data_IF_880982224427
#
_entry.id   IF_880982224427
#
_cell.length_a   1.000
_cell.length_b   1.000
_cell.length_c   1.000
_cell.angle_alpha   90.00
_cell.angle_beta   90.00
_cell.angle_gamma   90.00
#
_symmetry.space_group_name_H-M   'P 1'
#
loop_
_entity.id
_entity.type
_entity.pdbx_description
1 polymer ?
2 non-polymer ?
3 non-polymer ?
4 water ?
#
# COMPACT_ATOMS: atom_id res chain seq x y z
N UNK A 24 14.27 13.35 9.97
CA UNK A 24 15.45 12.62 9.42
C UNK A 24 15.61 12.82 7.91
N UNK A 25 16.84 12.67 7.40
CA UNK A 25 17.10 12.79 5.97
C UNK A 25 16.93 11.47 5.22
N UNK A 26 17.07 11.51 3.91
CA UNK A 26 16.87 10.35 3.04
C UNK A 26 18.05 9.36 3.08
N UNK A 27 17.75 8.11 2.73
CA UNK A 27 18.77 7.09 2.50
C UNK A 27 19.41 7.37 1.14
N UNK A 28 20.73 7.66 1.12
CA UNK A 28 21.43 7.99 -0.12
C UNK A 28 22.04 6.77 -0.84
N UNK A 29 21.69 5.57 -0.37
CA UNK A 29 22.14 4.31 -0.98
C UNK A 29 21.92 4.28 -2.51
N UNK A 30 22.92 3.76 -3.27
CA UNK A 30 22.87 3.71 -4.73
C UNK A 30 21.71 2.87 -5.27
N UNK A 31 21.25 1.92 -4.48
CA UNK A 31 20.06 1.11 -4.84
C UNK A 31 18.81 1.96 -5.05
N UNK A 32 18.77 3.13 -4.41
CA UNK A 32 17.54 3.95 -4.37
C UNK A 32 17.62 5.24 -5.19
N UNK A 33 18.83 5.73 -5.43
CA UNK A 33 19.06 7.05 -6.05
C UNK A 33 18.35 7.27 -7.39
N UNK A 34 18.14 6.19 -8.14
CA UNK A 34 17.49 6.28 -9.45
C UNK A 34 15.97 6.49 -9.38
N UNK A 35 15.36 6.17 -8.24
CA UNK A 35 13.92 6.34 -8.06
C UNK A 35 13.53 7.83 -8.05
N UNK A 36 12.30 8.14 -8.44
CA UNK A 36 11.82 9.52 -8.51
C UNK A 36 11.78 10.21 -7.14
N UNK A 37 11.33 9.47 -6.11
CA UNK A 37 11.35 9.96 -4.74
C UNK A 37 12.20 9.00 -3.91
N UNK A 38 13.55 9.15 -3.95
CA UNK A 38 14.39 8.19 -3.23
C UNK A 38 14.19 8.28 -1.71
N UNK A 39 13.63 9.39 -1.25
CA UNK A 39 13.35 9.59 0.18
C UNK A 39 12.27 8.63 0.71
N UNK A 40 11.57 7.94 -0.20
CA UNK A 40 10.40 7.12 0.14
C UNK A 40 10.70 5.66 0.46
N UNK A 41 11.96 5.27 0.29
CA UNK A 41 12.41 3.93 0.62
C UNK A 41 13.64 4.02 1.50
N UNK A 42 13.84 2.99 2.31
CA UNK A 42 15.08 2.84 3.05
C UNK A 42 15.61 1.43 2.91
N UNK A 43 16.91 1.26 3.14
CA UNK A 43 17.52 -0.06 3.17
C UNK A 43 17.57 -0.55 4.62
N UNK A 44 17.75 -1.85 4.79
CA UNK A 44 17.84 -2.45 6.12
C UNK A 44 19.06 -1.96 6.91
N UNK A 45 20.17 -1.75 6.20
CA UNK A 45 21.40 -1.21 6.80
C UNK A 45 21.20 0.21 7.34
N UNK A 46 20.53 1.06 6.55
CA UNK A 46 20.20 2.42 6.97
C UNK A 46 19.39 2.40 8.25
N UNK A 47 18.31 1.61 8.24
CA UNK A 47 17.37 1.54 9.37
C UNK A 47 18.07 1.10 10.65
N UNK A 48 18.84 0.02 10.53
CA UNK A 48 19.60 -0.53 11.65
C UNK A 48 20.54 0.52 12.25
N UNK A 49 21.15 1.33 11.39
CA UNK A 49 22.04 2.41 11.82
C UNK A 49 21.29 3.54 12.53
N UNK A 50 20.09 3.86 12.04
CA UNK A 50 19.32 4.99 12.54
C UNK A 50 18.36 4.66 13.68
N UNK A 51 18.39 3.41 14.17
CA UNK A 51 17.59 3.02 15.33
C UNK A 51 18.02 3.82 16.57
N UNK A 52 17.05 4.27 17.34
CA UNK A 52 17.32 5.07 18.54
C UNK A 52 17.37 6.56 18.27
N UNK A 53 17.16 6.96 17.02
CA UNK A 53 17.01 8.37 16.69
C UNK A 53 15.65 8.80 17.21
N UNK A 54 15.56 10.03 17.76
CA UNK A 54 14.29 10.49 18.34
C UNK A 54 13.16 10.62 17.32
N UNK A 55 13.48 11.17 16.14
CA UNK A 55 12.47 11.42 15.11
C UNK A 55 12.12 10.26 14.20
N UNK A 56 12.55 9.05 14.55
CA UNK A 56 12.27 7.87 13.72
C UNK A 56 11.23 6.94 14.38
N UNK A 57 10.13 6.73 13.67
CA UNK A 57 9.12 5.76 14.08
C UNK A 57 9.19 4.55 13.16
N UNK A 58 9.21 3.35 13.74
CA UNK A 58 9.22 2.11 12.96
C UNK A 58 7.90 1.36 13.18
N UNK A 59 7.19 1.10 12.10
CA UNK A 59 5.85 0.52 12.17
C UNK A 59 5.79 -0.82 11.40
N UNK A 60 5.34 -1.88 12.05
CA UNK A 60 5.06 -3.13 11.34
C UNK A 60 3.59 -3.20 11.00
N UNK A 61 3.30 -3.43 9.72
CA UNK A 61 1.93 -3.64 9.26
C UNK A 61 1.80 -4.90 8.42
N UNK A 62 1.04 -5.87 8.93
CA UNK A 62 0.94 -7.19 8.31
C UNK A 62 -0.49 -7.56 7.93
N UNK A 63 -0.62 -8.57 7.08
CA UNK A 63 -1.89 -9.25 6.85
C UNK A 63 -2.22 -10.02 8.12
N UNK A 64 -1.21 -10.74 8.59
CA UNK A 64 -1.24 -11.58 9.78
C UNK A 64 -1.22 -10.68 11.03
N UNK A 65 -2.40 -10.38 11.58
CA UNK A 65 -2.55 -9.44 12.72
C UNK A 65 -1.78 -9.83 13.99
N UNK A 66 -1.34 -11.08 14.07
CA UNK A 66 -0.65 -11.59 15.26
C UNK A 66 0.82 -11.93 14.98
N UNK A 67 1.28 -11.59 13.78
CA UNK A 67 2.67 -11.82 13.38
C UNK A 67 3.68 -10.95 14.14
N UNK A 68 3.30 -9.71 14.46
CA UNK A 68 4.16 -8.81 15.23
C UNK A 68 4.49 -9.42 16.59
N UNK A 69 3.49 -10.09 17.17
CA UNK A 69 3.62 -10.73 18.47
C UNK A 69 4.63 -11.87 18.50
N UNK A 70 4.97 -12.42 17.33
CA UNK A 70 5.96 -13.51 17.26
C UNK A 70 7.41 -13.02 17.26
N UNK A 71 7.60 -11.72 17.00
CA UNK A 71 8.95 -11.15 16.88
C UNK A 71 8.99 -10.10 15.79
N UNK A 72 9.66 -8.98 16.07
CA UNK A 72 9.68 -7.81 15.19
C UNK A 72 10.98 -7.03 15.29
N UNK A 73 11.15 -6.06 14.41
CA UNK A 73 12.33 -5.19 14.42
C UNK A 73 12.37 -4.38 15.73
N UNK A 74 13.54 -4.31 16.40
CA UNK A 74 13.65 -3.55 17.64
C UNK A 74 13.23 -2.09 17.46
N UNK A 75 12.35 -1.62 18.34
CA UNK A 75 11.79 -0.26 18.24
C UNK A 75 10.48 -0.18 17.47
N UNK A 76 10.08 -1.29 16.85
CA UNK A 76 8.88 -1.31 16.03
C UNK A 76 7.60 -1.40 16.86
N UNK A 77 6.62 -0.61 16.47
CA UNK A 77 5.26 -0.68 16.98
C UNK A 77 4.39 -1.32 15.90
N UNK A 78 3.24 -1.85 16.32
CA UNK A 78 2.30 -2.47 15.41
C UNK A 78 1.19 -1.51 15.07
N UNK A 79 0.90 -1.37 13.79
CA UNK A 79 -0.33 -0.74 13.35
C UNK A 79 -1.01 -1.73 12.41
N UNK A 80 -2.16 -2.25 12.84
CA UNK A 80 -2.89 -3.21 12.03
C UNK A 80 -3.95 -2.51 11.21
N UNK A 81 -3.93 -2.75 9.90
CA UNK A 81 -4.83 -2.08 8.96
C UNK A 81 -6.30 -2.26 9.31
N UNK A 82 -6.75 -3.47 9.57
CA UNK A 82 -8.16 -3.64 9.89
C UNK A 82 -8.51 -3.05 11.26
N UNK A 83 -7.80 -3.49 12.30
CA UNK A 83 -8.18 -3.08 13.67
C UNK A 83 -7.83 -1.64 14.07
N UNK A 84 -6.73 -1.12 13.56
CA UNK A 84 -6.29 0.23 13.93
C UNK A 84 -6.73 1.30 12.94
N UNK A 85 -6.82 0.94 11.66
CA UNK A 85 -6.99 1.94 10.60
C UNK A 85 -8.39 1.99 9.98
N UNK A 86 -9.17 0.92 10.18
CA UNK A 86 -10.55 0.86 9.67
C UNK A 86 -11.58 1.19 10.75
N UNK A 87 -12.66 1.83 10.35
CA UNK A 87 -13.86 1.92 11.18
C UNK A 87 -14.42 0.50 11.36
N UNK A 88 -14.85 0.15 12.59
CA UNK A 88 -15.30 -1.22 12.78
C UNK A 88 -16.72 -1.51 12.26
N UNK A 89 -17.48 -0.45 11.99
CA UNK A 89 -18.90 -0.63 11.65
C UNK A 89 -19.16 -0.35 10.17
N UNK A 90 -18.60 0.75 9.68
CA UNK A 90 -18.78 1.18 8.29
C UNK A 90 -17.52 0.78 7.51
N UNK A 91 -17.69 0.53 6.21
CA UNK A 91 -16.54 0.30 5.34
C UNK A 91 -15.88 1.62 4.98
N UNK A 92 -15.00 2.07 5.86
CA UNK A 92 -14.18 3.25 5.63
C UNK A 92 -13.10 3.25 6.67
N UNK A 93 -12.12 4.12 6.48
CA UNK A 93 -11.06 4.33 7.45
C UNK A 93 -11.57 5.15 8.62
N UNK A 94 -10.72 5.24 9.65
CA UNK A 94 -10.99 6.05 10.83
C UNK A 94 -10.93 7.54 10.45
N UNK A 95 -11.39 8.40 11.35
CA UNK A 95 -11.35 9.85 11.11
C UNK A 95 -10.07 10.47 11.68
N UNK A 96 -9.92 11.78 11.51
CA UNK A 96 -8.71 12.49 11.93
C UNK A 96 -8.48 12.50 13.43
N UNK A 97 -9.58 12.57 14.19
CA UNK A 97 -9.52 12.54 15.65
C UNK A 97 -8.97 11.20 16.14
N UNK A 98 -9.47 10.12 15.54
CA UNK A 98 -9.02 8.77 15.84
C UNK A 98 -7.56 8.56 15.46
N UNK A 99 -7.17 9.07 14.29
CA UNK A 99 -5.78 8.94 13.82
C UNK A 99 -4.79 9.65 14.75
N UNK A 100 -5.13 10.86 15.19
CA UNK A 100 -4.30 11.59 16.16
C UNK A 100 -4.14 10.80 17.46
N UNK A 101 -5.25 10.28 17.99
CA UNK A 101 -5.23 9.38 19.15
C UNK A 101 -4.32 8.17 18.92
N UNK A 102 -4.41 7.56 17.75
CA UNK A 102 -3.55 6.41 17.41
C UNK A 102 -2.05 6.79 17.40
N UNK A 103 -1.73 7.89 16.72
CA UNK A 103 -0.34 8.36 16.65
C UNK A 103 0.22 8.63 18.05
N UNK A 104 -0.57 9.29 18.89
CA UNK A 104 -0.16 9.59 20.27
C UNK A 104 0.24 8.32 21.03
N UNK A 105 -0.61 7.30 20.99
CA UNK A 105 -0.38 6.09 21.77
C UNK A 105 0.68 5.16 21.16
N UNK A 106 0.99 5.38 19.89
CA UNK A 106 2.07 4.65 19.23
C UNK A 106 3.40 5.39 19.31
N UNK A 107 3.37 6.57 19.92
CA UNK A 107 4.59 7.36 20.11
C UNK A 107 5.09 8.04 18.85
N UNK A 108 4.17 8.35 17.94
CA UNK A 108 4.55 8.97 16.68
C UNK A 108 4.20 10.46 16.66
N UNK A 109 5.21 11.30 16.44
CA UNK A 109 5.00 12.73 16.31
C UNK A 109 4.77 13.13 14.86
N UNK A 110 4.11 14.28 14.65
CA UNK A 110 3.78 14.80 13.32
C UNK A 110 4.99 14.96 12.40
N UNK A 111 6.12 15.38 12.95
CA UNK A 111 7.34 15.60 12.19
C UNK A 111 8.25 14.37 12.10
N UNK A 112 7.80 13.24 12.66
CA UNK A 112 8.60 12.01 12.63
C UNK A 112 8.75 11.43 11.24
N UNK A 113 9.91 10.81 10.99
CA UNK A 113 10.09 9.90 9.88
C UNK A 113 9.45 8.57 10.27
N UNK A 114 8.46 8.13 9.49
CA UNK A 114 7.80 6.85 9.76
C UNK A 114 8.24 5.84 8.71
N UNK A 115 8.92 4.79 9.15
CA UNK A 115 9.32 3.70 8.26
C UNK A 115 8.42 2.49 8.53
N UNK A 116 7.69 2.06 7.49
CA UNK A 116 6.76 0.94 7.62
C UNK A 116 7.25 -0.29 6.86
N UNK A 117 7.02 -1.47 7.45
CA UNK A 117 7.42 -2.76 6.86
C UNK A 117 6.40 -3.80 7.31
N UNK A 118 6.39 -4.94 6.64
CA UNK A 118 5.47 -6.01 6.99
C UNK A 118 5.63 -7.23 6.10
N UNK A 119 4.75 -8.22 6.30
CA UNK A 119 4.76 -9.45 5.51
C UNK A 119 4.10 -9.25 4.14
N UNK A 120 3.85 -10.37 3.46
CA UNK A 120 3.21 -10.39 2.14
C UNK A 120 3.77 -9.32 1.20
N UNK A 121 5.10 -9.30 1.06
CA UNK A 121 5.80 -8.45 0.10
C UNK A 121 5.50 -6.95 0.29
N UNK A 122 5.31 -6.55 1.55
CA UNK A 122 5.02 -5.16 1.92
C UNK A 122 3.66 -4.64 1.45
N UNK A 123 2.72 -5.52 1.07
CA UNK A 123 1.37 -5.07 0.66
C UNK A 123 0.71 -4.15 1.69
N UNK A 124 0.63 -4.64 2.93
CA UNK A 124 -0.11 -3.93 3.98
C UNK A 124 0.71 -2.76 4.52
N UNK A 125 2.02 -2.87 4.41
CA UNK A 125 2.93 -1.78 4.71
C UNK A 125 2.71 -0.61 3.75
N UNK A 126 2.62 -0.91 2.45
CA UNK A 126 2.29 0.11 1.44
C UNK A 126 0.89 0.67 1.70
N UNK A 127 -0.04 -0.20 2.09
CA UNK A 127 -1.41 0.22 2.39
C UNK A 127 -1.45 1.17 3.59
N UNK A 128 -0.68 0.84 4.63
CA UNK A 128 -0.54 1.73 5.80
C UNK A 128 0.08 3.07 5.40
N UNK A 129 1.14 3.05 4.58
CA UNK A 129 1.73 4.28 4.05
C UNK A 129 0.68 5.14 3.34
N UNK A 130 -0.13 4.51 2.49
CA UNK A 130 -1.22 5.18 1.79
C UNK A 130 -2.22 5.82 2.77
N UNK A 131 -2.59 5.07 3.82
CA UNK A 131 -3.53 5.58 4.82
C UNK A 131 -2.91 6.80 5.56
N UNK A 132 -1.65 6.69 5.95
CA UNK A 132 -0.94 7.82 6.58
C UNK A 132 -1.02 9.07 5.70
N UNK A 133 -0.90 8.85 4.38
CA UNK A 133 -0.95 9.91 3.39
C UNK A 133 -2.33 10.56 3.33
N UNK A 134 -3.38 9.78 3.58
CA UNK A 134 -4.72 10.32 3.73
C UNK A 134 -4.75 11.42 4.82
N UNK A 135 -3.98 11.20 5.89
CA UNK A 135 -3.94 12.14 7.00
C UNK A 135 -2.75 13.11 6.92
N UNK A 136 -2.11 13.16 5.75
CA UNK A 136 -1.08 14.15 5.45
C UNK A 136 0.24 13.99 6.18
N UNK A 137 0.48 12.82 6.77
CA UNK A 137 1.80 12.60 7.37
C UNK A 137 2.83 12.63 6.25
N UNK A 138 3.83 13.50 6.42
CA UNK A 138 4.69 13.91 5.31
C UNK A 138 5.79 12.90 4.99
N UNK A 139 6.54 12.49 6.01
CA UNK A 139 7.67 11.61 5.80
C UNK A 139 7.29 10.18 6.21
N UNK A 140 6.79 9.43 5.23
CA UNK A 140 6.49 8.00 5.40
C UNK A 140 7.23 7.18 4.35
N UNK A 141 7.95 6.16 4.81
CA UNK A 141 8.81 5.37 3.95
C UNK A 141 8.55 3.87 4.13
N UNK A 142 8.95 3.09 3.13
CA UNK A 142 8.93 1.64 3.23
C UNK A 142 10.33 1.09 3.40
N UNK A 143 10.46 0.06 4.23
CA UNK A 143 11.68 -0.73 4.29
C UNK A 143 11.71 -1.65 3.05
N UNK A 144 12.72 -1.44 2.21
CA UNK A 144 12.86 -2.21 0.97
C UNK A 144 13.03 -3.69 1.27
N UNK A 145 12.09 -4.50 0.80
CA UNK A 145 12.13 -5.94 1.01
C UNK A 145 11.36 -6.39 2.24
N UNK A 146 10.90 -5.42 3.04
CA UNK A 146 9.97 -5.66 4.14
C UNK A 146 10.43 -6.61 5.23
N UNK A 147 9.48 -7.24 5.90
CA UNK A 147 9.75 -8.17 7.00
C UNK A 147 10.50 -9.43 6.55
N UNK A 148 10.12 -9.96 5.39
CA UNK A 148 10.72 -11.21 4.89
C UNK A 148 12.20 -11.09 4.55
N UNK A 149 12.61 -9.97 3.97
CA UNK A 149 14.04 -9.75 3.69
C UNK A 149 14.83 -9.60 4.97
N UNK A 150 14.25 -8.93 5.96
CA UNK A 150 14.86 -8.71 7.27
C UNK A 150 15.22 -10.05 7.92
N UNK A 151 14.25 -10.97 7.90
CA UNK A 151 14.41 -12.31 8.43
C UNK A 151 15.36 -13.17 7.58
N UNK A 152 15.24 -13.05 6.26
CA UNK A 152 16.12 -13.78 5.33
C UNK A 152 17.59 -13.43 5.56
N UNK A 153 17.84 -12.17 5.91
CA UNK A 153 19.20 -11.69 6.20
C UNK A 153 19.59 -11.85 7.67
N UNK A 154 18.74 -12.57 8.42
CA UNK A 154 18.99 -12.94 9.81
C UNK A 154 19.27 -11.74 10.72
N UNK A 155 18.62 -10.63 10.44
CA UNK A 155 18.79 -9.43 11.25
C UNK A 155 18.02 -9.56 12.56
N UNK A 156 18.31 -8.67 13.52
CA UNK A 156 17.80 -8.77 14.88
C UNK A 156 16.29 -8.57 14.96
N UNK A 157 15.63 -9.45 15.71
CA UNK A 157 14.25 -9.26 16.12
C UNK A 157 14.16 -9.24 17.65
N UNK A 158 12.99 -8.83 18.15
CA UNK A 158 12.72 -8.81 19.58
C UNK A 158 11.24 -9.02 19.84
N UNK A 159 10.91 -9.43 21.06
CA UNK A 159 9.52 -9.47 21.50
C UNK A 159 9.15 -8.21 22.29
N UNK A 160 10.17 -7.41 22.61
CA UNK A 160 9.97 -6.17 23.38
C UNK A 160 9.09 -5.18 22.62
N UNK A 161 8.07 -4.65 23.31
CA UNK A 161 7.21 -3.61 22.76
C UNK A 161 7.63 -2.25 23.32
N UNK A 162 7.86 -1.26 22.43
CA UNK A 162 8.17 0.12 22.87
C UNK A 162 7.08 0.67 23.77
N UNK A 163 7.48 1.45 24.76
CA UNK A 163 6.55 2.01 25.74
C UNK A 163 6.24 3.47 25.46
N UNK A 164 7.13 4.16 24.74
CA UNK A 164 7.02 5.60 24.55
C UNK A 164 5.67 6.00 23.95
N UNK A 165 4.98 6.92 24.63
CA UNK A 165 3.79 7.54 24.09
C UNK A 165 4.02 9.05 23.97
N UNK A 166 3.26 9.68 23.08
CA UNK A 166 3.33 11.12 22.88
C UNK A 166 1.96 11.75 23.03
N UNK A 167 1.91 13.08 23.01
CA UNK A 167 0.65 13.80 22.91
C UNK A 167 0.79 14.94 21.89
N UNK A 168 -0.35 15.46 21.42
CA UNK A 168 -0.35 16.63 20.56
C UNK A 168 -0.36 16.39 19.06
N UNK A 169 -0.47 15.13 18.62
CA UNK A 169 -0.62 14.89 17.18
C UNK A 169 -1.84 15.67 16.70
N UNK A 170 -1.69 16.46 15.62
CA UNK A 170 -2.80 17.30 15.16
C UNK A 170 -3.99 16.48 14.68
N UNK A 171 -5.18 16.97 14.96
CA UNK A 171 -6.40 16.42 14.40
C UNK A 171 -6.56 17.09 13.03
N UNK A 172 -6.35 16.29 11.98
CA UNK A 172 -6.37 16.81 10.63
C UNK A 172 -7.63 16.41 9.87
N UNK A 173 -7.87 17.12 8.79
CA UNK A 173 -8.87 16.75 7.81
C UNK A 173 -8.31 15.56 7.04
N UNK A 174 -9.02 14.43 7.03
CA UNK A 174 -8.64 13.31 6.16
C UNK A 174 -8.84 13.75 4.72
N UNK A 175 -7.81 13.56 3.91
CA UNK A 175 -7.79 14.09 2.55
C UNK A 175 -7.80 12.97 1.50
N UNK A 176 -9.00 12.47 1.20
CA UNK A 176 -9.19 11.31 0.30
C UNK A 176 -8.92 11.61 -1.17
N UNK A 177 -9.55 12.68 -1.68
CA UNK A 177 -9.61 12.97 -3.12
C UNK A 177 -8.33 12.81 -3.95
N UNK A 178 -7.17 13.29 -3.46
CA UNK A 178 -5.92 13.17 -4.23
C UNK A 178 -5.43 11.75 -4.55
N UNK A 179 -5.70 10.78 -3.67
CA UNK A 179 -5.07 9.46 -3.74
C UNK A 179 -6.05 8.28 -3.67
N UNK A 180 -7.34 8.57 -3.51
CA UNK A 180 -8.38 7.56 -3.35
C UNK A 180 -9.46 7.75 -4.41
N UNK A 181 -9.82 6.67 -5.09
CA UNK A 181 -10.94 6.70 -6.04
C UNK A 181 -12.12 5.89 -5.50
N UNK A 182 -13.33 6.43 -5.68
CA UNK A 182 -14.55 5.74 -5.26
C UNK A 182 -15.27 5.11 -6.46
N UNK A 183 -16.22 4.22 -6.18
CA UNK A 183 -16.94 3.49 -7.24
C UNK A 183 -17.36 4.40 -8.40
N UNK A 184 -18.03 5.51 -8.08
CA UNK A 184 -18.53 6.43 -9.10
C UNK A 184 -17.42 7.14 -9.91
N UNK A 185 -16.30 7.41 -9.25
CA UNK A 185 -15.10 7.97 -9.90
C UNK A 185 -14.57 7.05 -10.99
N UNK A 186 -14.60 5.76 -10.71
CA UNK A 186 -14.10 4.74 -11.63
C UNK A 186 -15.03 4.64 -12.83
N UNK A 187 -16.33 4.60 -12.56
CA UNK A 187 -17.35 4.58 -13.60
C UNK A 187 -17.18 5.75 -14.57
N UNK A 188 -16.77 6.89 -14.04
CA UNK A 188 -16.59 8.12 -14.80
C UNK A 188 -15.41 8.07 -15.76
N UNK A 189 -14.30 7.48 -15.32
CA UNK A 189 -13.07 7.48 -16.13
C UNK A 189 -12.89 6.28 -17.08
N UNK A 190 -13.88 5.40 -17.16
CA UNK A 190 -13.76 4.21 -18.02
C UNK A 190 -13.57 4.63 -19.48
N UNK A 191 -12.40 4.29 -20.03
CA UNK A 191 -12.02 4.69 -21.39
C UNK A 191 -11.21 5.98 -21.46
N UNK A 192 -11.36 6.82 -20.44
CA UNK A 192 -10.72 8.13 -20.38
C UNK A 192 -9.34 8.09 -19.74
N UNK A 193 -9.14 7.17 -18.79
CA UNK A 193 -7.91 7.10 -18.00
C UNK A 193 -7.40 5.66 -17.86
N UNK A 194 -6.08 5.49 -17.63
CA UNK A 194 -5.56 4.14 -17.39
C UNK A 194 -6.12 3.54 -16.11
N UNK A 195 -6.60 2.31 -16.24
CA UNK A 195 -7.16 1.53 -15.16
C UNK A 195 -6.39 0.21 -15.08
N UNK A 196 -5.77 -0.05 -13.93
CA UNK A 196 -4.86 -1.17 -13.80
C UNK A 196 -5.36 -2.16 -12.75
N UNK A 197 -5.61 -3.38 -13.19
CA UNK A 197 -6.01 -4.50 -12.33
C UNK A 197 -4.74 -5.26 -11.98
N UNK A 198 -4.43 -5.33 -10.68
CA UNK A 198 -3.14 -5.85 -10.22
C UNK A 198 -3.20 -7.27 -9.67
N UNK A 199 -4.35 -7.91 -9.85
CA UNK A 199 -4.64 -9.23 -9.28
C UNK A 199 -3.99 -10.36 -10.08
N UNK A 200 -4.34 -11.60 -9.73
CA UNK A 200 -3.83 -12.78 -10.45
C UNK A 200 -4.57 -12.93 -11.79
N UNK A 201 -3.98 -13.71 -12.73
CA UNK A 201 -4.70 -13.93 -14.00
C UNK A 201 -6.06 -14.60 -13.79
N UNK A 202 -6.16 -15.52 -12.84
CA UNK A 202 -7.43 -16.17 -12.47
C UNK A 202 -8.51 -15.15 -12.11
N UNK A 203 -8.14 -14.16 -11.30
CA UNK A 203 -9.06 -13.10 -10.90
C UNK A 203 -9.42 -12.19 -12.07
N UNK A 204 -8.41 -11.74 -12.79
CA UNK A 204 -8.61 -10.84 -13.95
C UNK A 204 -9.56 -11.41 -15.01
N UNK A 205 -9.40 -12.70 -15.35
CA UNK A 205 -10.15 -13.33 -16.45
C UNK A 205 -11.55 -13.78 -16.02
N UNK A 206 -11.78 -13.88 -14.71
CA UNK A 206 -13.10 -14.21 -14.19
C UNK A 206 -13.28 -15.66 -13.80
N UNK A 207 -12.17 -16.39 -13.70
CA UNK A 207 -12.19 -17.77 -13.22
C UNK A 207 -12.37 -17.82 -11.70
N UNK A 208 -11.87 -16.79 -11.02
CA UNK A 208 -11.92 -16.70 -9.57
C UNK A 208 -12.22 -15.28 -9.10
N UNK A 209 -12.56 -15.14 -7.82
CA UNK A 209 -12.84 -13.85 -7.20
C UNK A 209 -11.82 -13.55 -6.09
N UNK A 210 -10.86 -14.47 -5.91
CA UNK A 210 -9.78 -14.29 -4.96
C UNK A 210 -8.55 -15.00 -5.51
N UNK A 211 -7.39 -14.70 -4.93
CA UNK A 211 -6.13 -15.35 -5.28
C UNK A 211 -6.23 -16.87 -5.16
N UNK A 212 -5.52 -17.60 -6.06
CA UNK A 212 -5.53 -19.07 -6.15
C UNK A 212 -5.38 -19.80 -4.82
N UNK A 213 -4.54 -19.27 -3.93
CA UNK A 213 -4.26 -19.92 -2.65
C UNK A 213 -5.07 -19.34 -1.48
N UNK A 214 -6.11 -18.58 -1.81
CA UNK A 214 -7.05 -18.03 -0.82
C UNK A 214 -8.44 -18.61 -1.07
N UNK A 215 -9.19 -18.92 0.01
CA UNK A 215 -10.57 -19.41 -0.17
C UNK A 215 -11.41 -18.50 -1.07
N UNK A 216 -12.02 -19.11 -2.08
CA UNK A 216 -12.82 -18.41 -3.08
C UNK A 216 -14.18 -18.03 -2.47
N UNK A 217 -14.29 -16.77 -2.04
CA UNK A 217 -15.51 -16.29 -1.38
C UNK A 217 -15.41 -14.80 -1.08
N UNK A 218 -16.28 -14.02 -1.73
CA UNK A 218 -16.27 -12.57 -1.54
C UNK A 218 -17.11 -11.77 -2.51
N UNK A 219 -17.29 -12.28 -3.73
CA UNK A 219 -18.04 -11.56 -4.77
C UNK A 219 -19.02 -12.43 -5.54
N UNK A 220 -20.17 -11.85 -5.89
CA UNK A 220 -21.21 -12.53 -6.66
C UNK A 220 -20.95 -12.59 -8.17
N UNK A 221 -20.02 -11.76 -8.64
CA UNK A 221 -19.61 -11.78 -10.02
C UNK A 221 -18.09 -11.77 -10.12
N UNK A 222 -17.57 -12.39 -11.18
CA UNK A 222 -16.13 -12.48 -11.41
C UNK A 222 -15.77 -11.85 -12.75
N UNK A 223 -14.59 -11.25 -12.83
CA UNK A 223 -14.11 -10.62 -14.06
C UNK A 223 -13.21 -9.45 -13.74
N UNK A 224 -13.15 -8.49 -14.65
CA UNK A 224 -12.47 -7.24 -14.37
C UNK A 224 -13.36 -6.08 -14.79
N UNK A 225 -12.98 -4.88 -14.38
CA UNK A 225 -13.69 -3.66 -14.76
C UNK A 225 -13.35 -3.38 -16.22
N UNK A 226 -14.36 -3.12 -17.06
CA UNK A 226 -14.07 -2.85 -18.47
C UNK A 226 -12.98 -1.80 -18.65
N UNK A 227 -12.11 -2.03 -19.63
CA UNK A 227 -10.93 -1.20 -19.96
C UNK A 227 -9.70 -1.45 -19.07
N UNK A 228 -9.90 -2.11 -17.92
CA UNK A 228 -8.78 -2.40 -17.02
C UNK A 228 -7.72 -3.26 -17.70
N UNK A 229 -6.45 -2.88 -17.52
CA UNK A 229 -5.36 -3.69 -18.06
C UNK A 229 -4.73 -4.52 -16.95
N UNK A 230 -4.25 -5.70 -17.32
CA UNK A 230 -3.75 -6.62 -16.33
C UNK A 230 -2.25 -6.52 -16.11
N UNK A 231 -1.85 -6.02 -14.94
CA UNK A 231 -0.44 -5.95 -14.56
C UNK A 231 -0.30 -6.42 -13.11
N UNK A 232 -0.04 -7.73 -12.92
CA UNK A 232 0.11 -8.28 -11.58
C UNK A 232 1.09 -7.45 -10.73
N UNK A 233 0.66 -7.08 -9.52
CA UNK A 233 1.45 -6.23 -8.60
C UNK A 233 2.92 -6.69 -8.50
N UNK A 234 3.13 -8.00 -8.65
CA UNK A 234 4.41 -8.66 -8.39
C UNK A 234 5.46 -8.43 -9.45
N UNK A 235 5.03 -7.90 -10.59
CA UNK A 235 5.95 -7.55 -11.65
C UNK A 235 6.89 -6.41 -11.21
N UNK A 236 6.49 -5.69 -10.16
CA UNK A 236 7.26 -4.54 -9.66
C UNK A 236 8.22 -4.88 -8.53
N UNK A 237 8.20 -6.14 -8.10
CA UNK A 237 9.14 -6.58 -7.06
C UNK A 237 9.92 -7.81 -7.52
N UNK A 238 11.09 -8.03 -6.93
CA UNK A 238 11.91 -9.19 -7.28
C UNK A 238 11.66 -10.33 -6.30
N UNK A 239 12.44 -11.40 -6.43
CA UNK A 239 12.29 -12.60 -5.61
C UNK A 239 12.44 -12.33 -4.11
N UNK A 240 13.29 -11.36 -3.77
CA UNK A 240 13.57 -11.04 -2.37
C UNK A 240 12.51 -10.15 -1.70
N UNK A 241 11.56 -9.65 -2.49
CA UNK A 241 10.53 -8.74 -1.98
C UNK A 241 10.84 -7.27 -2.21
N UNK A 242 12.10 -6.98 -2.55
CA UNK A 242 12.55 -5.63 -2.89
C UNK A 242 11.92 -5.13 -4.19
N UNK A 243 11.73 -3.83 -4.30
CA UNK A 243 11.21 -3.25 -5.53
C UNK A 243 12.24 -3.36 -6.65
N UNK A 244 11.77 -3.53 -7.88
CA UNK A 244 12.65 -3.62 -9.03
C UNK A 244 13.30 -2.25 -9.31
N UNK A 245 14.36 -2.25 -10.12
CA UNK A 245 15.07 -1.02 -10.49
C UNK A 245 14.18 -0.01 -11.20
N UNK A 246 14.58 1.27 -11.17
CA UNK A 246 13.92 2.30 -11.96
C UNK A 246 13.76 1.88 -13.43
N UNK A 247 14.84 1.38 -14.03
CA UNK A 247 14.84 0.95 -15.43
C UNK A 247 13.74 -0.09 -15.71
N UNK A 248 13.70 -1.14 -14.89
CA UNK A 248 12.70 -2.19 -15.02
C UNK A 248 11.28 -1.66 -14.88
N UNK A 249 11.06 -0.85 -13.85
CA UNK A 249 9.76 -0.21 -13.58
C UNK A 249 9.32 0.76 -14.68
N UNK A 250 10.26 1.52 -15.23
CA UNK A 250 9.96 2.44 -16.34
C UNK A 250 9.38 1.70 -17.55
N UNK A 251 10.02 0.59 -17.92
CA UNK A 251 9.55 -0.29 -19.00
C UNK A 251 8.14 -0.81 -18.70
N UNK A 252 8.00 -1.42 -17.53
CA UNK A 252 6.73 -2.02 -17.07
C UNK A 252 5.54 -1.08 -17.21
N UNK A 253 5.71 0.18 -16.80
CA UNK A 253 4.62 1.15 -16.84
C UNK A 253 4.86 2.24 -17.89
N UNK A 254 5.62 1.91 -18.94
CA UNK A 254 5.97 2.87 -20.00
C UNK A 254 4.75 3.45 -20.74
N UNK A 255 3.67 2.68 -20.78
CA UNK A 255 2.42 3.09 -21.43
C UNK A 255 1.71 4.29 -20.75
N UNK A 256 2.15 4.63 -19.54
CA UNK A 256 1.56 5.74 -18.78
C UNK A 256 2.15 7.07 -19.22
N UNK A 257 1.28 8.04 -19.53
CA UNK A 257 1.69 9.37 -19.98
C UNK A 257 1.49 10.45 -18.90
N UNK A 258 2.31 11.53 -18.93
CA UNK A 258 2.27 12.62 -17.93
C UNK A 258 0.89 13.17 -17.56
N UNK A 259 -0.02 13.27 -18.52
CA UNK A 259 -1.36 13.80 -18.26
C UNK A 259 -2.37 12.75 -17.73
N UNK A 260 -1.92 11.51 -17.57
CA UNK A 260 -2.81 10.42 -17.10
C UNK A 260 -3.15 10.53 -15.61
N UNK A 261 -4.41 10.25 -15.30
CA UNK A 261 -4.89 10.12 -13.92
C UNK A 261 -5.16 8.63 -13.65
N UNK A 262 -4.09 7.88 -13.39
CA UNK A 262 -4.18 6.42 -13.25
C UNK A 262 -4.95 5.97 -12.01
N UNK A 263 -5.76 4.93 -12.18
CA UNK A 263 -6.50 4.27 -11.09
C UNK A 263 -6.03 2.82 -11.03
N UNK A 264 -5.77 2.34 -9.81
CA UNK A 264 -5.33 0.97 -9.57
C UNK A 264 -6.35 0.28 -8.65
N UNK A 265 -6.53 -1.03 -8.81
CA UNK A 265 -7.46 -1.77 -7.96
C UNK A 265 -7.10 -3.24 -7.81
N UNK A 266 -7.59 -3.87 -6.75
CA UNK A 266 -7.46 -5.32 -6.63
C UNK A 266 -8.72 -5.89 -5.99
N UNK A 267 -8.60 -6.54 -4.83
CA UNK A 267 -9.76 -7.15 -4.17
C UNK A 267 -10.22 -6.30 -2.97
N UNK A 268 -9.27 -5.98 -2.09
CA UNK A 268 -9.53 -5.15 -0.92
C UNK A 268 -8.54 -3.99 -0.80
N UNK A 269 -7.84 -3.71 -1.90
CA UNK A 269 -6.96 -2.53 -2.03
C UNK A 269 -5.50 -2.66 -1.59
N UNK A 270 -5.10 -3.82 -1.08
CA UNK A 270 -3.74 -4.01 -0.53
C UNK A 270 -2.66 -4.18 -1.60
N UNK A 271 -2.94 -5.01 -2.61
CA UNK A 271 -2.00 -5.23 -3.70
C UNK A 271 -1.93 -3.97 -4.56
N UNK A 272 -3.07 -3.28 -4.72
CA UNK A 272 -3.10 -2.05 -5.49
C UNK A 272 -2.39 -0.87 -4.80
N UNK A 273 -2.33 -0.87 -3.48
CA UNK A 273 -1.59 0.16 -2.75
C UNK A 273 -0.09 -0.03 -2.97
N UNK A 274 0.30 -1.28 -3.22
CA UNK A 274 1.68 -1.61 -3.54
C UNK A 274 2.05 -0.98 -4.89
N UNK A 275 1.18 -1.20 -5.88
CA UNK A 275 1.33 -0.57 -7.19
C UNK A 275 1.19 0.95 -7.11
N UNK A 276 0.19 1.41 -6.34
CA UNK A 276 0.04 2.83 -6.09
C UNK A 276 1.36 3.45 -5.62
N UNK A 277 2.05 2.78 -4.69
CA UNK A 277 3.33 3.24 -4.18
C UNK A 277 4.43 3.26 -5.23
N UNK A 278 4.42 2.24 -6.10
CA UNK A 278 5.42 2.08 -7.16
C UNK A 278 5.31 3.23 -8.14
N UNK A 279 4.09 3.49 -8.59
CA UNK A 279 3.79 4.54 -9.56
C UNK A 279 4.03 5.94 -8.99
N UNK A 280 3.48 6.20 -7.80
CA UNK A 280 3.56 7.53 -7.18
C UNK A 280 4.97 7.92 -6.75
N UNK A 281 5.65 7.03 -6.04
CA UNK A 281 6.93 7.38 -5.44
C UNK A 281 8.18 6.90 -6.17
N UNK A 282 8.11 5.73 -6.81
CA UNK A 282 9.29 5.21 -7.49
C UNK A 282 9.39 5.73 -8.93
N UNK A 283 8.23 5.95 -9.55
CA UNK A 283 8.18 6.46 -10.91
C UNK A 283 7.84 7.94 -10.99
N UNK A 284 7.27 8.49 -9.91
CA UNK A 284 6.96 9.90 -9.85
C UNK A 284 5.74 10.34 -10.64
N UNK A 285 4.88 9.39 -10.99
CA UNK A 285 3.62 9.70 -11.69
C UNK A 285 2.69 10.50 -10.78
N UNK A 286 1.98 11.47 -11.35
CA UNK A 286 1.04 12.28 -10.59
C UNK A 286 -0.40 11.80 -10.77
N UNK A 287 -1.26 12.15 -9.81
CA UNK A 287 -2.69 11.85 -9.84
C UNK A 287 -3.02 10.35 -9.93
N UNK A 288 -2.19 9.51 -9.31
CA UNK A 288 -2.51 8.09 -9.20
C UNK A 288 -3.43 7.89 -8.00
N UNK A 289 -4.56 7.21 -8.24
CA UNK A 289 -5.50 6.92 -7.16
C UNK A 289 -5.68 5.42 -6.95
N UNK A 290 -5.82 5.02 -5.69
CA UNK A 290 -6.18 3.66 -5.32
C UNK A 290 -7.70 3.56 -5.19
N UNK A 291 -8.31 2.67 -5.98
CA UNK A 291 -9.73 2.36 -5.82
C UNK A 291 -9.84 1.26 -4.77
N UNK A 292 -9.89 1.68 -3.51
CA UNK A 292 -9.78 0.78 -2.38
C UNK A 292 -11.00 -0.14 -2.25
N UNK A 293 -12.16 0.34 -2.69
CA UNK A 293 -13.36 -0.51 -2.77
C UNK A 293 -13.05 -1.81 -3.49
N UNK A 294 -12.37 -1.67 -4.64
CA UNK A 294 -11.83 -2.79 -5.40
C UNK A 294 -12.89 -3.85 -5.76
N UNK A 295 -12.46 -5.09 -5.96
CA UNK A 295 -13.39 -6.12 -6.44
C UNK A 295 -14.47 -6.52 -5.42
N UNK A 296 -14.14 -6.54 -4.12
CA UNK A 296 -15.16 -6.82 -3.10
C UNK A 296 -16.33 -5.84 -3.16
N UNK A 297 -16.06 -4.59 -3.53
CA UNK A 297 -17.17 -3.68 -3.83
C UNK A 297 -17.76 -3.92 -5.21
N UNK A 298 -16.91 -3.86 -6.23
CA UNK A 298 -17.37 -3.85 -7.62
C UNK A 298 -18.12 -5.11 -7.98
N UNK A 299 -17.55 -6.27 -7.64
CA UNK A 299 -18.15 -7.56 -7.97
C UNK A 299 -19.38 -7.96 -7.15
N UNK A 300 -19.86 -7.04 -6.32
CA UNK A 300 -21.05 -7.25 -5.49
C UNK A 300 -22.08 -6.15 -5.68
N UNK A 301 -21.70 -5.13 -6.44
CA UNK A 301 -22.58 -3.98 -6.68
C UNK A 301 -23.57 -4.35 -7.77
N UNK A 302 -24.81 -3.90 -7.60
CA UNK A 302 -25.85 -4.13 -8.59
C UNK A 302 -25.61 -3.27 -9.84
N UNK A 303 -25.68 -3.92 -11.02
CA UNK A 303 -25.67 -3.23 -12.32
C UNK A 303 -24.44 -2.36 -12.56
N UNK A 304 -23.25 -2.92 -12.36
CA UNK A 304 -22.02 -2.25 -12.80
C UNK A 304 -21.40 -3.08 -13.93
N UNK A 305 -20.79 -2.41 -14.92
CA UNK A 305 -20.20 -3.13 -16.04
C UNK A 305 -19.06 -4.06 -15.60
N UNK A 306 -19.08 -5.28 -16.13
CA UNK A 306 -18.08 -6.31 -15.88
C UNK A 306 -17.79 -7.03 -17.19
N UNK A 307 -16.52 -7.28 -17.45
CA UNK A 307 -16.12 -8.11 -18.58
C UNK A 307 -15.20 -9.25 -18.11
N UNK A 308 -15.28 -10.39 -18.78
CA UNK A 308 -14.47 -11.56 -18.44
C UNK A 308 -13.45 -11.85 -19.54
N UNK A 309 -12.57 -12.82 -19.29
CA UNK A 309 -11.53 -13.17 -20.26
C UNK A 309 -10.32 -12.26 -20.24
N UNK A 310 -9.52 -12.34 -21.30
CA UNK A 310 -8.20 -11.71 -21.37
C UNK A 310 -8.19 -10.28 -21.92
N UNK A 311 -9.23 -9.91 -22.66
CA UNK A 311 -9.29 -8.57 -23.26
C UNK A 311 -9.74 -7.52 -22.25
N UNK A 312 -9.02 -6.38 -22.21
CA UNK A 312 -9.49 -5.25 -21.40
C UNK A 312 -10.98 -4.97 -21.58
N UNK A 313 -11.47 -5.02 -22.81
CA UNK A 313 -12.86 -4.73 -23.13
C UNK A 313 -13.11 -3.24 -23.23
N UNK A 314 -14.30 -2.86 -23.68
CA UNK A 314 -14.65 -1.43 -23.82
C UNK A 314 -15.99 -1.07 -23.17
N UNK A 315 -16.32 0.22 -23.27
CA UNK A 315 -17.66 0.79 -22.95
C UNK A 315 -18.70 -0.25 -22.50
X LIG B 1 7.39 13.37 -2.03
X LIG B 1 8.07 12.20 -1.63
X LIG B 1 5.90 13.06 -2.09
X LIG B 1 5.37 13.15 -0.79
X LIG B 1 5.17 14.06 -2.96
X LIG B 1 3.79 13.93 -2.70
X LIG C 1 12.98 11.76 -12.12
X LIG C 1 11.53 11.60 -12.26
X LIG C 1 13.26 13.13 -11.69
X LIG C 1 13.50 10.82 -11.13
X LIG C 1 13.62 11.52 -13.41
#
# INVERSE_FOLDING_TARGET
MAHHHHHHMGTLEAQTQGPGSMPLPADPSPTLSAYAHPERLVTADWLSAHMGAPGLAIVESDEDVLLYDVGHIPGAVKIDWHTDLNDPRVRDYINGEQFAELMDRKGIARDDTVVIYGDKSNWWAAYALWVFTLFGHADVRLLNGGRDLWLAERRETTLDVPTKTCTGYPVVQRNDAPIRAFRDDVLAILGAQPLIDVRSPEEYTGKRTHMPDYPEEGALRAGHIPTAVHIPWGKAADESGRFRSREELERLYDFINPDDQTVVYCRIGERSSHTWFVLTHLLGKADVRNYDGSWTEWGNAVRVPIVAGEEPGVVPVV
GOL C1 O1 C2 O2 C3 O3
SO4 S O1 O2 O3 O4
#
